data_IF_368034471862
#
_entry.id   IF_368034471862
#
_cell.length_a   1.000
_cell.length_b   1.000
_cell.length_c   1.000
_cell.angle_alpha   90.00
_cell.angle_beta   90.00
_cell.angle_gamma   90.00
#
_symmetry.space_group_name_H-M   'P 1'
#
loop_
_entity.id
_entity.type
_entity.pdbx_description
1 polymer ?
#
# COMPACT_ATOMS: atom_id res chain seq x y z
N UNK A 1 -14.01 1.16 -54.75
CA UNK A 1 -13.58 1.40 -53.51
C UNK A 1 -13.59 0.05 -52.76
N UNK A 2 -12.55 -1.03 -52.37
CA UNK A 2 -12.70 -1.98 -51.80
C UNK A 2 -11.04 -2.11 -51.10
N UNK A 3 -11.17 -1.28 -49.55
CA UNK A 3 -10.06 -1.58 -49.20
C UNK A 3 -10.10 -0.96 -47.43
N UNK A 4 -10.82 0.03 -47.57
CA UNK A 4 -11.07 0.52 -45.78
C UNK A 4 -11.81 -0.55 -45.01
N UNK A 5 -12.30 -1.04 -45.60
CA UNK A 5 -13.52 -2.22 -44.37
C UNK A 5 -12.99 -3.36 -43.64
N UNK A 6 -11.13 -3.81 -43.90
CA UNK A 6 -10.54 -4.87 -43.31
C UNK A 6 -9.65 -4.25 -41.82
N UNK A 7 -9.70 -3.11 -41.98
CA UNK A 7 -8.72 -2.99 -40.79
C UNK A 7 -9.49 -2.36 -39.61
N UNK A 8 -10.76 -2.62 -39.42
CA UNK A 8 -11.36 -1.95 -38.11
C UNK A 8 -11.96 -3.51 -37.51
N UNK A 9 -11.21 -4.48 -38.15
CA UNK A 9 -11.86 -5.92 -37.30
C UNK A 9 -10.64 -6.28 -36.52
N UNK A 10 -9.24 -6.27 -36.94
CA UNK A 10 -8.06 -6.56 -36.26
C UNK A 10 -7.97 -5.43 -34.53
N UNK A 11 -8.24 -4.23 -34.84
CA UNK A 11 -8.28 -3.40 -33.57
C UNK A 11 -9.05 -4.16 -32.84
N UNK A 12 -10.30 -4.50 -32.98
CA UNK A 12 -11.76 -4.90 -31.68
C UNK A 12 -10.57 -6.45 -31.25
N UNK A 13 -9.84 -7.53 -31.68
CA UNK A 13 -9.14 -8.53 -31.42
C UNK A 13 -8.16 -8.09 -30.16
N UNK A 14 -7.41 -6.91 -30.55
CA UNK A 14 -6.50 -6.20 -29.65
C UNK A 14 -7.01 -6.09 -27.95
N UNK A 15 -8.08 -5.58 -28.06
CA UNK A 15 -8.75 -5.23 -26.95
C UNK A 15 -9.37 -6.50 -26.15
N UNK A 16 -10.04 -6.98 -26.54
CA UNK A 16 -10.35 -8.78 -26.29
C UNK A 16 -9.77 -9.56 -25.71
N UNK A 17 -7.94 -9.77 -26.09
CA UNK A 17 -6.99 -10.04 -25.61
C UNK A 17 -6.89 -9.99 -23.58
N UNK A 18 -7.53 -8.97 -23.49
CA UNK A 18 -7.24 -8.65 -21.95
C UNK A 18 -7.92 -9.63 -20.88
N UNK A 19 -8.50 -10.90 -21.03
CA UNK A 19 -8.78 -11.60 -20.01
C UNK A 19 -7.95 -12.94 -19.56
N UNK A 20 -7.02 -13.84 -19.46
CA UNK A 20 -6.13 -14.48 -18.57
C UNK A 20 -4.88 -14.02 -17.89
N UNK A 21 -4.93 -12.50 -17.59
CA UNK A 21 -3.64 -12.17 -16.86
C UNK A 21 -3.61 -12.35 -15.30
N UNK A 22 -2.64 -12.83 -14.46
CA UNK A 22 -2.74 -13.41 -13.48
C UNK A 22 -2.88 -11.73 -12.90
N UNK A 23 -4.20 -11.33 -12.77
CA UNK A 23 -4.61 -9.77 -11.66
C UNK A 23 -4.10 -9.64 -10.86
N UNK A 24 -2.99 -8.23 -10.47
CA UNK A 24 -2.56 -7.85 -9.58
C UNK A 24 -3.65 -8.08 -7.86
N UNK A 25 -3.45 -8.41 -7.05
CA UNK A 25 -4.35 -8.31 -5.89
C UNK A 25 -3.28 -8.41 -4.67
N UNK A 26 -3.98 -8.28 -3.58
CA UNK A 26 -3.60 -8.04 -2.13
C UNK A 26 -3.29 -9.31 -1.59
N UNK A 27 -1.80 -9.85 -1.50
CA UNK A 27 -1.70 -10.72 -0.83
C UNK A 27 -1.92 -10.73 1.04
N UNK A 28 -3.35 -11.72 1.00
CA UNK A 28 -3.52 -12.10 2.53
C UNK A 28 -2.94 -12.69 2.76
N UNK A 29 -1.79 -13.54 2.66
CA UNK A 29 -1.05 -14.61 3.43
C UNK A 29 -1.79 -14.29 4.78
N UNK A 30 -2.56 -15.79 5.38
CA UNK A 30 -3.15 -15.44 6.88
C UNK A 30 -4.38 -14.60 7.35
N UNK A 31 -5.27 -14.18 6.63
CA UNK A 31 -6.47 -13.74 7.04
C UNK A 31 -7.99 -14.76 7.47
N UNK A 32 -7.20 -15.21 8.49
CA UNK A 32 -8.50 -16.01 9.37
C UNK A 32 -9.67 -14.97 9.31
N UNK A 33 -10.53 -16.02 8.73
CA UNK A 33 -11.94 -15.41 8.37
C UNK A 33 -12.67 -14.62 9.34
N UNK A 34 -12.31 -13.30 9.78
CA UNK A 34 -12.95 -13.00 10.76
C UNK A 34 -13.36 -11.64 10.52
N UNK A 35 -15.49 -12.21 10.41
CA UNK A 35 -16.33 -10.80 9.25
C UNK A 35 -15.91 -9.69 10.48
N UNK A 36 -15.88 -8.37 10.04
CA UNK A 36 -16.16 -7.27 10.67
C UNK A 36 -14.62 -6.46 11.48
N UNK A 37 -14.04 -5.53 10.85
CA UNK A 37 -13.27 -4.84 11.93
C UNK A 37 -12.44 -5.17 13.01
N UNK A 38 -11.24 -6.18 12.96
CA UNK A 38 -10.60 -6.04 14.18
C UNK A 38 -9.42 -5.95 13.10
N UNK A 39 -8.08 -5.75 13.80
CA UNK A 39 -6.75 -5.72 13.46
C UNK A 39 -6.19 -6.85 13.20
N UNK A 40 -6.22 -7.47 12.31
CA UNK A 40 -6.09 -8.94 11.73
C UNK A 40 -4.73 -9.01 12.97
N UNK A 41 -4.69 -10.72 13.82
CA UNK A 41 -3.51 -11.02 14.44
C UNK A 41 -2.79 -11.04 13.51
N UNK A 42 -1.58 -10.44 13.80
CA UNK A 42 -0.17 -9.90 13.37
C UNK A 42 -0.05 -9.14 12.27
N UNK A 43 -1.23 -8.22 12.09
CA UNK A 43 -0.87 -7.13 11.20
C UNK A 43 -0.12 -5.62 11.66
N UNK A 44 1.30 -5.90 10.92
CA UNK A 44 2.73 -4.75 11.32
C UNK A 44 2.81 -4.07 10.15
N UNK A 45 1.18 -3.08 9.80
CA UNK A 45 2.00 -2.31 9.29
C UNK A 45 2.20 -2.09 7.46
N UNK A 46 1.79 -3.58 6.95
CA UNK A 46 2.81 -3.45 5.90
C UNK A 46 1.17 -4.36 4.87
N UNK A 47 1.50 -4.27 3.76
CA UNK A 47 0.82 -4.95 2.66
C UNK A 47 1.69 -5.13 1.70
N UNK A 48 1.14 -6.51 1.57
CA UNK A 48 1.93 -7.01 0.04
C UNK A 48 1.21 -7.18 -1.15
N UNK A 49 1.29 -6.10 -2.17
CA UNK A 49 0.90 -6.56 -4.10
C UNK A 49 1.24 -7.57 -4.59
N UNK A 50 0.98 -8.94 -5.21
CA UNK A 50 1.34 -9.34 -5.91
C UNK A 50 0.91 -9.03 -7.66
N UNK A 51 1.71 -9.11 -8.55
CA UNK A 51 1.86 -8.42 -9.99
C UNK A 51 2.62 -9.31 -10.84
N UNK A 52 1.87 -9.05 -12.41
CA UNK A 52 2.73 -9.58 -13.11
C UNK A 52 3.35 -8.04 -13.64
N UNK A 53 4.00 -8.48 -14.76
CA UNK A 53 5.27 -7.88 -15.50
C UNK A 53 4.12 -6.64 -16.13
N UNK A 54 2.72 -6.89 -16.71
CA UNK A 54 2.22 -6.37 -17.50
C UNK A 54 0.86 -5.18 -16.77
N UNK A 55 0.99 -5.61 -15.01
CA UNK A 55 0.35 -4.92 -14.26
C UNK A 55 0.78 -3.22 -14.45
N UNK A 56 0.16 -2.31 -14.51
CA UNK A 56 0.86 -0.77 -14.15
C UNK A 56 0.75 -0.64 -12.84
N UNK A 57 1.84 0.68 -12.31
CA UNK A 57 2.40 0.98 -10.69
C UNK A 57 1.28 1.50 -10.53
N UNK A 58 0.43 2.07 -11.22
CA UNK A 58 -1.03 3.29 -10.42
C UNK A 58 -2.23 2.35 -9.81
N UNK A 59 -1.69 0.51 -10.83
CA UNK A 59 -2.50 0.03 -10.35
C UNK A 59 -2.09 -1.41 -8.79
N UNK A 60 -0.73 -1.14 -8.80
CA UNK A 60 -0.38 -2.04 -7.76
C UNK A 60 -0.52 -0.81 -6.20
N UNK A 61 -0.23 0.24 -6.88
CA UNK A 61 -0.37 1.48 -5.85
C UNK A 61 -1.83 1.72 -5.12
N UNK A 62 -2.79 1.62 -6.30
CA UNK A 62 -4.48 1.85 -6.15
C UNK A 62 -4.81 0.46 -5.08
N UNK A 63 -4.18 -0.68 -5.63
CA UNK A 63 -4.60 -1.76 -4.34
C UNK A 63 -4.12 -1.81 -3.18
N UNK A 64 -2.92 -1.18 -2.53
CA UNK A 64 -1.84 -1.27 -1.59
C UNK A 64 -2.62 0.46 -0.73
N UNK A 65 -3.05 1.21 -1.45
CA UNK A 65 -3.81 2.55 -0.81
C UNK A 65 -5.04 1.90 -0.54
N UNK A 66 -6.29 0.81 -1.26
CA UNK A 66 -7.76 0.62 -1.06
C UNK A 66 -7.17 -0.62 0.70
N UNK A 67 -6.04 -1.03 0.87
CA UNK A 67 -6.01 -2.06 1.77
C UNK A 67 -5.35 -1.07 3.11
N UNK A 68 -4.90 0.28 3.15
CA UNK A 68 -4.47 0.98 4.31
C UNK A 68 -5.23 1.73 4.45
N UNK A 69 -6.13 2.65 3.22
CA UNK A 69 -7.40 3.16 4.03
C UNK A 69 -8.38 2.41 4.58
N UNK A 70 -8.57 1.02 4.86
CA UNK A 70 -9.39 0.46 5.87
C UNK A 70 -9.36 0.78 7.39
N UNK A 71 -7.80 1.12 7.16
CA UNK A 71 -7.73 1.65 8.49
C UNK A 71 -7.57 2.78 8.93
N UNK A 72 -7.47 3.74 7.82
CA UNK A 72 -7.25 5.39 7.89
C UNK A 72 -5.73 5.64 7.15
N UNK A 73 -5.21 4.90 6.77
CA UNK A 73 -3.63 5.37 6.69
C UNK A 73 -3.61 5.31 5.29
N UNK A 74 -2.31 6.37 4.72
CA UNK A 74 -1.49 6.17 3.49
C UNK A 74 -0.69 5.01 3.04
N UNK A 75 -0.68 4.49 1.80
CA UNK A 75 0.17 3.21 1.66
C UNK A 75 1.72 4.11 0.96
N UNK A 76 2.44 3.86 1.37
CA UNK A 76 3.85 4.04 0.55
C UNK A 76 4.73 2.62 0.21
N UNK A 77 4.98 2.26 -0.87
CA UNK A 77 5.79 1.87 -1.44
C UNK A 77 7.44 1.53 -0.54
N UNK A 78 7.97 0.43 -0.26
CA UNK A 78 9.14 0.22 0.43
C UNK A 78 9.84 -0.67 -0.70
N UNK A 79 9.84 -1.72 -1.23
CA UNK A 79 10.07 -2.67 -2.24
C UNK A 79 9.75 -3.34 -2.94
N UNK A 80 9.99 -4.13 -4.32
CA UNK A 80 9.72 -4.59 -5.26
C UNK A 80 11.44 -5.77 -5.53
N UNK A 81 10.12 -6.86 -4.92
CA UNK A 81 11.05 -8.17 -5.38
C UNK A 81 10.37 -9.05 -6.54
N UNK A 82 10.96 -9.40 -8.17
CA UNK A 82 10.59 -10.30 -8.84
C UNK A 82 10.62 -11.56 -8.41
N UNK A 83 9.50 -12.25 -8.75
CA UNK A 83 9.43 -13.63 -9.26
C UNK A 83 9.44 -14.29 -7.23
N UNK A 84 8.54 -13.37 -6.41
CA UNK A 84 8.90 -14.14 -4.75
C UNK A 84 7.48 -13.57 -4.52
N UNK A 85 6.42 -14.07 -5.23
CA UNK A 85 4.87 -13.55 -4.61
C UNK A 85 4.29 -15.50 -5.31
N UNK A 86 3.51 -15.17 -6.69
CA UNK A 86 2.24 -16.85 -7.11
C UNK A 86 2.83 -16.75 -8.25
N UNK A 87 3.18 -17.66 -8.64
CA UNK A 87 2.77 -18.39 -10.24
C UNK A 87 2.38 -17.16 -11.15
N UNK A 88 1.31 -17.09 -10.95
CA UNK A 88 0.60 -16.28 -11.77
C UNK A 88 0.40 -14.38 -11.86
N UNK A 89 1.16 -14.01 -10.63
CA UNK A 89 1.22 -12.93 -10.20
C UNK A 89 3.15 -12.89 -9.41
N UNK A 90 3.95 -12.75 -10.18
CA UNK A 90 4.99 -13.33 -10.03
C UNK A 90 5.80 -12.17 -9.19
N UNK A 91 5.91 -11.16 -9.44
CA UNK A 91 6.18 -9.55 -8.55
C UNK A 91 5.77 -9.64 -7.52
N UNK A 92 6.26 -8.93 -6.42
CA UNK A 92 6.02 -8.88 -5.37
C UNK A 92 6.04 -7.26 -5.44
N UNK A 93 5.62 -6.58 -4.40
CA UNK A 93 5.63 -4.74 -4.22
C UNK A 93 5.06 -4.76 -2.80
N UNK A 94 5.91 -4.29 -1.81
CA UNK A 94 5.70 -4.73 -0.44
C UNK A 94 5.66 -2.48 -0.09
N UNK A 95 4.36 -2.82 0.59
CA UNK A 95 3.66 -1.38 1.06
C UNK A 95 3.83 -1.54 2.67
N UNK A 96 4.10 -0.20 3.18
CA UNK A 96 4.28 0.55 4.09
C UNK A 96 2.47 1.03 4.59
N UNK A 97 1.99 0.80 5.47
CA UNK A 97 0.56 1.76 5.89
C UNK A 97 1.03 2.79 6.54
N UNK A 98 1.45 4.44 6.58
CA UNK A 98 1.33 4.87 7.67
C UNK A 98 0.18 5.86 7.90
N UNK A 99 0.27 7.03 8.93
CA UNK A 99 -0.35 8.13 9.03
C UNK A 99 0.16 9.22 8.97
N UNK A 100 -0.08 9.80 8.29
CA UNK A 100 0.62 11.15 7.52
C UNK A 100 0.94 12.28 8.89
N UNK A 101 0.38 12.07 9.61
CA UNK A 101 0.22 12.64 10.82
C UNK A 101 1.65 12.02 11.76
N UNK A 102 1.67 11.02 11.81
CA UNK A 102 2.63 10.26 12.92
C UNK A 102 3.81 10.45 12.31
N UNK A 103 4.80 11.45 12.25
CA UNK A 103 5.92 11.31 11.86
C UNK A 103 6.92 11.56 13.21
N UNK A 104 7.88 10.99 13.20
CA UNK A 104 9.39 11.47 13.71
C UNK A 104 9.93 13.10 13.41
N UNK A 105 10.55 13.81 14.36
CA UNK A 105 11.43 15.06 13.94
C UNK A 105 12.03 15.10 13.25
N UNK A 106 12.59 14.04 12.56
CA UNK A 106 13.54 13.68 11.66
C UNK A 106 13.05 13.22 10.21
N UNK A 107 11.68 13.17 10.45
CA UNK A 107 10.39 13.04 8.72
C UNK A 107 10.54 11.70 9.31
N UNK A 108 11.50 10.69 9.76
CA UNK A 108 10.88 9.12 9.94
C UNK A 108 9.34 8.88 9.89
N UNK A 109 9.18 7.72 9.44
CA UNK A 109 7.78 7.45 9.60
C UNK A 109 7.47 6.06 10.81
N UNK A 110 6.51 6.64 11.44
CA UNK A 110 5.86 5.85 12.48
C UNK A 110 5.28 4.75 12.03
N UNK A 111 5.47 3.62 12.76
CA UNK A 111 4.20 2.37 12.53
C UNK A 111 3.22 2.64 13.68
N UNK A 112 2.11 2.88 13.26
CA UNK A 112 1.14 3.33 14.16
C UNK A 112 0.72 1.68 14.87
N UNK A 113 1.61 0.31 14.24
CA UNK A 113 1.04 -0.69 14.82
C UNK A 113 1.93 -1.06 15.95
N UNK A 114 2.95 -0.69 16.10
CA UNK A 114 4.54 -0.35 16.89
C UNK A 114 4.01 0.08 18.11
N UNK A 115 3.70 -0.58 19.55
CA UNK A 115 3.74 0.34 20.45
C UNK A 115 5.12 0.93 21.22
N UNK A 116 5.94 0.55 20.85
CA UNK A 116 7.49 0.97 21.22
C UNK A 116 8.02 2.71 19.74
N UNK A 117 7.39 2.30 18.66
CA UNK A 117 7.66 3.79 17.88
C UNK A 117 6.42 4.43 18.56
N UNK A 118 5.53 4.15 18.59
CA UNK A 118 4.52 4.93 19.08
C UNK A 118 4.66 5.70 20.38
N UNK A 119 5.25 5.13 21.20
CA UNK A 119 5.68 5.70 22.30
C UNK A 119 6.85 6.80 22.52
N UNK A 120 7.52 6.61 21.39
CA UNK A 120 9.21 7.13 20.75
C UNK A 120 8.23 8.29 20.04
N UNK A 121 7.61 8.45 19.38
CA UNK A 121 7.33 9.29 18.66
C UNK A 121 5.99 10.62 19.58
N UNK A 122 5.07 9.61 20.85
CA UNK A 122 4.48 10.66 21.74
C UNK A 122 5.41 11.27 22.73
N UNK A 123 6.66 10.82 23.11
CA UNK A 123 8.01 11.40 23.82
C UNK A 123 8.76 12.47 23.42
N UNK A 124 8.30 12.44 22.06
CA UNK A 124 9.38 13.41 21.20
C UNK A 124 8.52 14.96 21.28
N UNK A 125 6.90 14.36 20.90
CA UNK A 125 5.70 15.70 20.46
C UNK A 125 5.50 16.02 22.17
N UNK A 126 5.46 15.07 23.18
CA UNK A 126 5.30 15.96 24.82
C UNK A 126 6.71 17.24 24.91
N UNK A 127 8.06 16.55 25.00
CA UNK A 127 9.09 17.35 24.99
C UNK A 127 8.84 18.46 24.13
N UNK A 128 8.66 18.41 22.69
CA UNK A 128 8.32 19.68 21.90
C UNK A 128 7.60 20.49 22.45
N UNK A 129 6.51 20.20 22.87
CA UNK A 129 5.33 21.07 24.18
C UNK A 129 5.99 21.65 25.03
N UNK A 130 6.26 20.73 25.97
CA UNK A 130 7.22 21.19 27.34
C UNK A 130 8.24 22.11 26.93
N UNK A 131 9.29 22.71 26.05
CA UNK A 131 9.83 23.33 25.64
C UNK A 131 9.76 25.13 24.76
N UNK A 132 8.13 24.67 24.61
CA UNK A 132 7.08 25.96 23.92
C UNK A 132 6.65 26.75 25.00
N UNK A 133 6.42 26.14 26.64
CA UNK A 133 5.60 26.59 27.07
C UNK A 133 6.63 28.30 27.17
N UNK A 134 6.36 29.15 27.12
CA UNK A 134 6.81 30.80 26.74
C UNK A 134 7.43 30.74 28.94
N UNK A 135 8.54 31.45 28.93
CA UNK A 135 8.62 32.05 30.48
C UNK A 135 7.84 33.42 30.05
N UNK A 136 6.51 33.04 30.90
CA UNK A 136 5.46 34.35 31.33
C UNK A 136 6.51 34.79 32.58
N UNK A 137 7.18 35.65 32.21
CA UNK A 137 7.35 37.19 32.80
C UNK A 137 7.17 37.18 34.19
N UNK A 138 8.29 36.71 35.04
CA UNK A 138 8.13 37.34 36.44
C UNK A 138 8.75 38.73 36.61
#
# INVERSE_FOLDING_TARGET
>A
MLGLRSAALIIVLAVLGGCSSGDAFVDRAEMAKSIKKQKLPGYNGQVTVCYDSETPKAERDRLAAEACEVYGLKAQLTSETPWQCRMTAPHRAQYYCYDPDMRMADGSLVNPFSNSQVKAWNRERNAAKAGQQPEAEQ
#
